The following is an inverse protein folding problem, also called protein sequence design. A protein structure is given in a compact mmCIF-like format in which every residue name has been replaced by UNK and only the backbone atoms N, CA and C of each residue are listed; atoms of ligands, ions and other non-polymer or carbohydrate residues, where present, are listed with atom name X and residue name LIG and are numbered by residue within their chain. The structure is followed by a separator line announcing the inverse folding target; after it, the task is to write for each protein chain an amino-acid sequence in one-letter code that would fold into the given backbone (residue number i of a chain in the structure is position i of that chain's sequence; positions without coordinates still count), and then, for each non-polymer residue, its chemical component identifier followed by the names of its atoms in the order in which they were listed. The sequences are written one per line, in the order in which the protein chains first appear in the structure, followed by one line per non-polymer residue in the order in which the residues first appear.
data_IF_457443246959
#
_entry.id   IF_457443246959
#
_cell.length_a   1.000
_cell.length_b   1.000
_cell.length_c   1.000
_cell.angle_alpha   90.00
_cell.angle_beta   90.00
_cell.angle_gamma   90.00
#
_symmetry.space_group_name_H-M   'P 1'
#
loop_
_entity.id
_entity.type
_entity.pdbx_description
1 polymer ?
#
# COMPACT_ATOMS: atom_id res chain seq x y z
N UNK A 1 9.28 23.97 35.13
CA UNK A 1 8.60 24.63 34.06
C UNK A 1 7.79 24.53 33.12
N UNK A 2 7.51 23.34 32.67
CA UNK A 2 6.75 22.81 31.45
C UNK A 2 5.55 24.20 31.28
N UNK A 3 5.58 25.17 30.37
CA UNK A 3 4.41 25.71 29.80
C UNK A 3 3.21 24.79 29.61
N UNK A 4 2.24 24.31 29.40
CA UNK A 4 0.88 23.88 29.17
C UNK A 4 0.56 24.97 27.67
N UNK A 5 1.03 24.32 27.07
CA UNK A 5 0.53 25.15 25.93
C UNK A 5 -1.01 24.45 25.40
N UNK A 6 -2.05 25.30 25.55
CA UNK A 6 -3.41 25.40 25.60
C UNK A 6 -3.33 25.42 24.19
N UNK A 7 -3.34 24.17 23.24
CA UNK A 7 -3.74 24.56 21.84
C UNK A 7 -4.77 24.10 21.43
N UNK A 8 -5.67 25.43 21.34
CA UNK A 8 -7.35 24.82 20.67
C UNK A 8 -7.06 24.93 19.25
N UNK A 9 -6.97 23.62 18.69
CA UNK A 9 -6.75 23.15 17.64
C UNK A 9 -8.09 23.72 16.34
N UNK A 10 -7.79 24.13 15.53
CA UNK A 10 -8.85 25.18 14.94
C UNK A 10 -9.64 23.51 14.03
N UNK A 11 -10.67 23.57 14.28
CA UNK A 11 -12.01 22.40 13.79
C UNK A 11 -11.60 22.44 12.47
N UNK A 12 -12.30 22.03 11.52
CA UNK A 12 -12.86 22.14 10.06
C UNK A 12 -14.31 22.57 9.58
N UNK A 13 -14.62 23.70 9.18
CA UNK A 13 -15.80 24.26 8.96
C UNK A 13 -16.48 23.61 7.56
N UNK A 14 -17.96 23.41 8.24
CA UNK A 14 -18.58 22.54 6.53
C UNK A 14 -19.27 24.08 5.75
N UNK A 15 -19.21 24.15 4.46
CA UNK A 15 -19.09 25.45 3.67
C UNK A 15 -20.36 25.22 3.38
N UNK A 16 -20.71 23.49 3.09
CA UNK A 16 -22.01 23.22 2.52
C UNK A 16 -22.12 21.69 2.33
N UNK A 17 -24.02 21.40 2.10
CA UNK A 17 -24.18 20.44 2.01
C UNK A 17 -25.33 20.10 0.31
N UNK A 18 -25.16 19.39 -0.12
CA UNK A 18 -26.00 19.10 -0.70
C UNK A 18 -26.56 17.37 -1.21
N UNK A 19 -27.52 17.17 -0.66
CA UNK A 19 -28.56 15.96 -1.27
C UNK A 19 -29.41 15.56 -2.09
N UNK A 20 -29.21 14.15 -2.96
CA UNK A 20 -30.04 14.12 -3.88
C UNK A 20 -29.92 11.91 -3.88
N UNK A 21 -30.92 11.62 -4.43
CA UNK A 21 -31.45 10.88 -4.24
C UNK A 21 -31.01 9.84 -5.94
N UNK A 22 -30.59 8.47 -5.51
CA UNK A 22 -30.00 7.65 -6.32
C UNK A 22 -30.38 6.32 -6.76
N UNK A 23 -30.80 6.17 -7.73
CA UNK A 23 -31.18 4.53 -8.28
C UNK A 23 -30.78 3.81 -6.71
N UNK A 24 -31.67 2.66 -6.07
CA UNK A 24 -31.33 1.82 -5.20
C UNK A 24 -31.71 2.11 -4.13
N UNK A 25 -32.37 2.93 -3.59
CA UNK A 25 -32.48 3.49 -2.30
C UNK A 25 -31.76 3.95 -1.17
N UNK A 26 -30.77 4.33 -2.53
CA UNK A 26 -29.66 5.33 -1.56
C UNK A 26 -29.46 6.87 -1.63
N UNK A 27 -29.40 7.55 -0.57
CA UNK A 27 -29.09 8.78 -0.57
C UNK A 27 -27.70 9.50 -0.25
N UNK A 28 -27.43 10.41 -1.74
CA UNK A 28 -25.79 10.87 -1.50
C UNK A 28 -25.91 12.24 -0.84
N UNK A 29 -25.08 12.68 -0.20
CA UNK A 29 -24.90 13.95 0.12
C UNK A 29 -23.22 14.70 -0.44
N UNK A 30 -23.30 15.35 -0.75
CA UNK A 30 -22.17 16.13 -1.40
C UNK A 30 -21.64 17.42 -0.24
N UNK A 31 -20.63 17.32 0.34
CA UNK A 31 -20.18 17.81 0.93
C UNK A 31 -18.88 18.70 1.15
N UNK A 32 -19.17 20.24 1.44
CA UNK A 32 -17.50 20.80 1.21
C UNK A 32 -17.20 21.09 2.29
N UNK A 33 -15.93 21.07 2.80
CA UNK A 33 -15.08 21.56 4.43
C UNK A 33 -13.94 22.98 3.91
N UNK A 34 -14.23 23.75 4.54
CA UNK A 34 -12.63 24.83 4.99
C UNK A 34 -11.83 24.34 6.19
N UNK A 35 -10.72 23.66 6.06
CA UNK A 35 -9.74 22.87 6.77
C UNK A 35 -8.48 23.54 7.00
N UNK A 36 -7.88 23.95 8.30
CA UNK A 36 -6.60 24.71 8.12
C UNK A 36 -5.70 23.87 7.52
N UNK A 37 -4.58 24.39 6.66
CA UNK A 37 -3.37 23.63 6.33
C UNK A 37 -2.58 23.29 7.04
N UNK A 38 -2.33 23.91 8.68
CA UNK A 38 -2.06 23.36 10.18
C UNK A 38 -2.68 23.85 11.20
N UNK A 39 -3.10 22.51 11.53
CA UNK A 39 -4.43 22.89 12.73
C UNK A 39 -3.08 22.94 14.08
N UNK A 40 -2.38 23.33 14.29
CA UNK A 40 -1.22 24.27 15.11
C UNK A 40 -1.13 25.30 14.92
N UNK A 41 -1.23 25.88 13.54
CA UNK A 41 -1.15 27.47 12.96
C UNK A 41 -2.31 27.98 11.94
N UNK A 42 -3.56 28.45 12.45
CA UNK A 42 -4.30 28.53 12.08
C UNK A 42 -4.21 30.31 10.60
N UNK A 43 -2.98 30.72 10.72
CA UNK A 43 -2.72 31.33 10.06
C UNK A 43 -1.72 31.29 9.11
N UNK A 44 -1.51 30.07 8.98
CA UNK A 44 -1.18 29.01 7.53
C UNK A 44 -2.27 29.13 6.29
N UNK A 45 -3.53 29.98 6.76
CA UNK A 45 -4.50 30.08 5.95
C UNK A 45 -4.87 28.58 5.83
N UNK A 46 -6.34 28.01 4.76
CA UNK A 46 -6.90 26.94 4.82
C UNK A 46 -7.09 26.56 3.14
N UNK A 47 -7.63 25.03 3.74
CA UNK A 47 -8.02 24.63 2.38
C UNK A 47 -9.34 24.01 1.71
N UNK A 48 -9.77 23.97 1.34
CA UNK A 48 -11.20 23.11 0.71
C UNK A 48 -11.05 22.08 0.21
N UNK A 49 -11.99 20.98 1.01
CA UNK A 49 -12.26 19.87 0.90
C UNK A 49 -13.28 19.45 0.55
N UNK A 50 -13.50 18.68 -0.39
CA UNK A 50 -14.97 18.15 -0.68
C UNK A 50 -14.99 16.21 -0.43
N UNK A 51 -16.66 16.40 -0.05
CA UNK A 51 -16.70 14.72 0.68
C UNK A 51 -17.65 14.35 0.35
N UNK A 52 -18.26 12.80 -0.23
CA UNK A 52 -19.66 12.30 -0.22
C UNK A 52 -20.08 11.57 1.35
N UNK A 53 -21.26 11.69 1.22
CA UNK A 53 -21.76 10.78 2.38
C UNK A 53 -22.81 9.82 1.70
N UNK A 54 -23.02 8.78 2.11
CA UNK A 54 -24.10 7.86 1.47
C UNK A 54 -25.39 7.01 2.15
N UNK A 55 -26.62 7.32 2.57
CA UNK A 55 -27.57 6.44 3.19
C UNK A 55 -28.23 5.84 2.30
N UNK A 56 -29.02 4.32 3.31
CA UNK A 56 -29.84 3.06 3.11
C UNK A 56 -31.28 3.42 3.29
N UNK A 57 -32.34 3.25 2.16
CA UNK A 57 -33.24 2.78 3.13
C UNK A 57 -34.25 1.12 2.77
N UNK A 58 -34.61 0.60 4.02
CA UNK A 58 -34.93 -0.54 4.35
C UNK A 58 -35.70 -1.82 3.84
N UNK A 59 -36.12 -3.23 4.17
CA UNK A 59 -35.80 -4.03 5.55
C UNK A 59 -35.53 -5.37 5.25
N UNK A 60 -35.59 -6.45 6.06
CA UNK A 60 -34.36 -7.20 6.22
C UNK A 60 -34.57 -9.13 6.22
N UNK A 61 -33.65 -9.83 6.30
CA UNK A 61 -33.93 -11.09 7.19
C UNK A 61 -32.43 -11.81 7.33
N UNK A 62 -32.11 -12.54 8.52
CA UNK A 62 -30.88 -12.68 9.10
C UNK A 62 -29.70 -13.98 8.63
N UNK A 63 -28.58 -14.74 9.42
CA UNK A 63 -27.38 -15.23 9.08
C UNK A 63 -27.51 -16.48 10.08
N UNK A 64 -25.88 -17.03 9.26
CA UNK A 64 -25.49 -17.62 10.77
C UNK A 64 -23.83 -17.92 10.18
N UNK A 65 -22.82 -18.24 11.39
CA UNK A 65 -21.49 -18.05 11.59
C UNK A 65 -20.44 -19.24 11.22
N UNK A 66 -19.78 -19.20 11.44
CA UNK A 66 -18.12 -20.11 11.03
C UNK A 66 -17.00 -19.43 11.09
N UNK A 67 -16.34 -20.28 11.72
CA UNK A 67 -14.80 -19.96 12.59
C UNK A 67 -13.94 -19.47 11.15
N UNK A 68 -12.70 -18.91 12.18
CA UNK A 68 -11.94 -18.69 11.21
C UNK A 68 -9.89 -19.66 11.68
N UNK A 69 -9.28 -20.16 10.74
CA UNK A 69 -7.69 -20.89 10.76
C UNK A 69 -7.09 -20.33 9.70
N UNK A 70 -5.69 -20.16 10.32
CA UNK A 70 -4.99 -19.14 9.78
C UNK A 70 -3.69 -20.12 9.17
N UNK A 71 -3.42 -20.12 7.94
CA UNK A 71 -2.49 -20.66 7.16
C UNK A 71 -1.18 -21.19 7.48
N UNK A 72 -0.65 -22.26 7.32
CA UNK A 72 0.76 -22.72 8.02
C UNK A 72 2.16 -22.36 7.46
N UNK A 73 2.01 -21.85 6.36
CA UNK A 73 3.35 -20.97 5.96
C UNK A 73 4.10 -20.12 6.69
N UNK A 74 3.28 -19.10 7.49
CA UNK A 74 3.33 -17.83 8.32
C UNK A 74 4.25 -18.64 9.14
N UNK A 75 4.41 -19.87 9.75
CA UNK A 75 4.56 -20.45 10.87
C UNK A 75 6.09 -20.10 10.61
N UNK A 76 6.56 -20.90 9.39
CA UNK A 76 7.66 -20.83 9.20
C UNK A 76 8.62 -19.77 9.13
N UNK A 77 8.54 -19.27 8.70
CA UNK A 77 8.85 -17.35 8.75
C UNK A 77 9.30 -16.97 10.65
N UNK A 78 8.06 -17.18 11.04
CA UNK A 78 7.91 -16.60 12.10
C UNK A 78 9.13 -17.35 13.03
N UNK A 79 8.39 -18.75 12.24
CA UNK A 79 9.89 -19.53 13.16
C UNK A 79 11.60 -19.20 13.15
N UNK A 80 11.77 -19.19 12.07
CA UNK A 80 12.97 -18.66 11.42
C UNK A 80 13.67 -16.82 12.20
N UNK A 81 12.36 -15.94 12.00
CA UNK A 81 13.11 -14.75 13.21
C UNK A 81 12.91 -14.75 14.40
N UNK A 82 11.74 -15.60 15.01
CA UNK A 82 12.24 -15.93 16.21
C UNK A 82 13.55 -16.68 16.63
N UNK A 83 14.16 -17.62 16.03
CA UNK A 83 15.20 -18.49 16.06
C UNK A 83 16.35 -17.22 15.74
N UNK A 84 16.54 -16.39 14.94
CA UNK A 84 17.40 -15.47 14.51
C UNK A 84 18.00 -13.89 15.53
N UNK A 85 16.58 -13.87 16.03
CA UNK A 85 16.44 -12.82 17.09
C UNK A 85 16.17 -13.16 18.17
N UNK A 86 16.77 -13.97 18.85
CA UNK A 86 16.41 -14.65 20.12
C UNK A 86 17.20 -13.78 21.46
N UNK A 87 18.09 -13.30 21.02
CA UNK A 87 19.25 -12.83 21.99
C UNK A 87 19.12 -11.50 21.81
N UNK A 88 18.39 -10.81 20.70
CA UNK A 88 18.07 -9.24 20.31
C UNK A 88 17.47 -9.07 21.51
N UNK A 89 17.47 -7.55 22.09
CA UNK A 89 16.13 -7.08 22.63
C UNK A 89 14.74 -6.83 22.38
N UNK A 90 13.84 -7.05 23.30
CA UNK A 90 12.40 -7.46 23.17
C UNK A 90 12.05 -6.82 21.72
N UNK A 91 12.13 -5.14 22.34
CA UNK A 91 11.69 -3.92 21.01
C UNK A 91 12.24 -4.82 19.19
N UNK A 92 13.39 -5.31 19.18
CA UNK A 92 13.91 -5.81 18.13
C UNK A 92 13.94 -6.97 17.43
N UNK A 93 13.48 -7.60 18.10
CA UNK A 93 12.41 -8.90 18.35
C UNK A 93 11.17 -9.57 17.32
N UNK A 94 11.14 -8.08 16.80
CA UNK A 94 9.47 -7.52 15.87
C UNK A 94 10.59 -6.97 14.82
N UNK A 95 9.56 -7.79 13.52
CA UNK A 95 9.96 -7.75 12.47
C UNK A 95 9.51 -6.18 12.28
N UNK A 96 10.31 -5.38 11.53
CA UNK A 96 10.15 -3.79 11.45
C UNK A 96 8.98 -4.11 10.11
N UNK A 97 8.33 -2.51 10.25
CA UNK A 97 6.98 -2.40 9.33
C UNK A 97 7.39 -2.83 7.94
N UNK A 98 8.51 -2.45 7.44
CA UNK A 98 9.27 -2.84 6.00
C UNK A 98 9.73 -4.02 5.94
N UNK A 99 9.71 -5.04 6.64
CA UNK A 99 10.30 -6.49 7.00
C UNK A 99 9.18 -7.46 6.75
N UNK A 100 7.77 -6.55 7.60
CA UNK A 100 6.55 -7.50 7.72
C UNK A 100 6.01 -7.53 5.91
N UNK A 101 6.27 -6.22 5.54
CA UNK A 101 5.80 -6.04 4.19
C UNK A 101 6.84 -6.54 3.21
N UNK A 102 7.54 -6.58 3.27
CA UNK A 102 8.58 -7.88 2.68
C UNK A 102 8.53 -9.15 2.22
N UNK A 103 8.04 -9.98 3.50
CA UNK A 103 7.54 -11.12 3.71
C UNK A 103 6.06 -11.45 3.34
N UNK A 104 5.01 -10.16 3.29
CA UNK A 104 3.94 -10.28 2.50
C UNK A 104 3.81 -10.41 0.93
N UNK A 105 4.99 -9.59 0.45
CA UNK A 105 5.11 -9.42 -0.83
C UNK A 105 6.33 -10.85 -1.34
N UNK A 106 6.70 -11.29 -0.69
CA UNK A 106 7.68 -12.82 -0.47
C UNK A 106 6.26 -13.99 -1.00
N UNK A 107 5.29 -13.90 -0.22
CA UNK A 107 4.15 -14.79 -0.37
C UNK A 107 3.41 -14.26 -1.83
N UNK A 108 2.89 -13.28 -2.17
CA UNK A 108 2.33 -13.15 -3.15
C UNK A 108 3.08 -13.92 -4.14
N UNK A 109 4.49 -13.04 -4.27
CA UNK A 109 4.99 -14.09 -5.19
C UNK A 109 5.24 -15.66 -5.70
N UNK A 110 5.35 -15.94 -4.42
CA UNK A 110 4.67 -17.44 -4.00
C UNK A 110 3.76 -17.55 -5.17
N UNK A 111 2.79 -16.91 -4.41
CA UNK A 111 1.40 -17.22 -5.11
C UNK A 111 0.94 -17.11 -6.95
N UNK A 112 2.05 -16.09 -7.20
CA UNK A 112 1.73 -15.63 -8.40
C UNK A 112 2.89 -16.72 -9.20
N UNK A 113 4.01 -17.04 -8.95
CA UNK A 113 4.76 -18.21 -9.36
C UNK A 113 3.96 -19.54 -9.73
N UNK A 114 3.41 -20.20 -8.31
CA UNK A 114 2.44 -21.30 -8.27
C UNK A 114 1.36 -20.93 -9.57
N UNK A 115 0.55 -20.34 -9.79
CA UNK A 115 -0.62 -20.21 -10.48
C UNK A 115 0.12 -20.24 -12.21
N UNK A 116 1.15 -19.12 -12.08
CA UNK A 116 2.19 -19.04 -13.63
C UNK A 116 3.35 -19.38 -13.49
N UNK A 117 3.81 -20.79 -13.64
CA UNK A 117 5.11 -21.56 -13.49
C UNK A 117 5.90 -21.74 -14.56
N UNK A 118 5.92 -21.25 -15.48
CA UNK A 118 6.05 -20.81 -16.51
C UNK A 118 6.64 -19.36 -16.98
N UNK A 119 6.41 -18.33 -16.17
CA UNK A 119 6.80 -16.91 -16.02
C UNK A 119 8.26 -16.93 -15.42
N UNK A 120 8.54 -17.88 -14.49
CA UNK A 120 9.89 -18.04 -13.55
C UNK A 120 10.70 -17.62 -14.84
N UNK A 121 10.50 -18.68 -16.32
CA UNK A 121 11.48 -18.76 -17.45
C UNK A 121 11.43 -17.20 -18.13
N UNK A 122 10.21 -17.09 -17.95
CA UNK A 122 9.78 -15.88 -19.22
C UNK A 122 10.65 -14.30 -18.37
N UNK A 123 10.10 -14.14 -16.82
CA UNK A 123 10.78 -12.78 -16.33
C UNK A 123 12.11 -12.97 -16.43
N UNK A 124 12.90 -14.35 -16.66
CA UNK A 124 14.72 -14.56 -16.49
C UNK A 124 15.14 -13.86 -18.00
N UNK A 125 14.22 -14.53 -19.12
CA UNK A 125 14.84 -13.72 -20.34
C UNK A 125 14.94 -12.08 -20.54
N UNK A 126 13.39 -12.03 -20.02
CA UNK A 126 13.46 -10.60 -20.11
C UNK A 126 14.32 -9.60 -19.30
N UNK A 127 14.84 -10.70 -18.28
CA UNK A 127 15.78 -9.50 -17.52
C UNK A 127 16.96 -9.92 -18.13
N UNK A 128 17.60 -10.84 -18.46
CA UNK A 128 18.44 -11.12 -19.47
C UNK A 128 18.80 -9.69 -20.90
N UNK A 129 17.58 -9.43 -21.57
CA UNK A 129 17.14 -8.89 -22.74
C UNK A 129 17.11 -6.84 -21.99
N UNK A 130 16.92 -6.72 -20.87
CA UNK A 130 17.13 -5.59 -20.00
C UNK A 130 18.46 -5.18 -19.63
N UNK A 131 18.91 -6.47 -19.47
CA UNK A 131 20.60 -6.05 -18.66
C UNK A 131 21.72 -5.63 -20.13
N UNK A 132 21.08 -6.49 -21.40
CA UNK A 132 22.22 -6.23 -22.16
C UNK A 132 21.76 -4.72 -23.10
N UNK A 133 20.04 -4.72 -23.17
CA UNK A 133 20.25 -3.56 -23.65
C UNK A 133 19.30 -2.17 -22.88
N UNK A 134 19.98 -0.91 -23.31
CA UNK A 134 19.76 0.74 -22.38
C UNK A 134 17.74 0.94 -23.33
N UNK A 135 17.33 0.32 -22.86
CA UNK A 135 15.82 0.16 -23.01
C UNK A 135 15.23 1.36 -22.34
N UNK A 136 14.90 2.76 -23.62
CA UNK A 136 13.84 4.04 -23.01
C UNK A 136 12.47 3.97 -23.24
N UNK A 137 11.63 4.02 -22.11
CA UNK A 137 9.96 3.91 -22.30
C UNK A 137 9.60 4.86 -22.92
N UNK A 138 8.39 4.87 -23.63
CA UNK A 138 8.12 6.43 -24.10
C UNK A 138 7.50 7.64 -23.55
N UNK A 139 7.91 7.45 -22.36
CA UNK A 139 7.51 8.57 -20.92
C UNK A 139 9.22 8.97 -20.59
N UNK A 140 10.05 8.78 -21.27
CA UNK A 140 11.19 9.07 -21.35
C UNK A 140 11.95 8.39 -20.37
N UNK A 141 11.47 8.05 -19.50
CA UNK A 141 12.39 7.07 -18.20
C UNK A 141 12.84 5.89 -19.05
N UNK A 142 13.94 5.81 -18.26
CA UNK A 142 14.54 3.56 -18.38
C UNK A 142 13.55 2.36 -17.95
N UNK A 143 13.40 1.71 -18.88
CA UNK A 143 13.46 0.18 -18.64
C UNK A 143 14.24 -0.68 -17.64
N UNK A 144 14.50 -0.57 -16.41
CA UNK A 144 15.55 -1.06 -15.32
C UNK A 144 14.89 -2.53 -14.85
N UNK A 145 16.01 -3.66 -14.79
CA UNK A 145 15.38 -5.04 -14.20
C UNK A 145 14.33 -4.22 -12.77
N UNK A 146 15.11 -2.94 -11.57
CA UNK A 146 14.09 -2.83 -10.86
C UNK A 146 12.92 -2.36 -10.93
N UNK A 147 12.54 -1.60 -12.41
CA UNK A 147 11.19 -0.77 -13.08
C UNK A 147 10.59 -1.75 -13.02
N UNK A 148 10.96 -3.39 -14.22
CA UNK A 148 10.03 -4.52 -13.92
C UNK A 148 9.12 -4.49 -13.26
N UNK A 149 10.39 -5.09 -11.76
CA UNK A 149 10.19 -6.03 -10.67
C UNK A 149 8.88 -5.14 -9.92
N UNK A 150 8.63 -3.64 -10.39
CA UNK A 150 7.48 -2.64 -9.46
C UNK A 150 6.34 -3.40 -9.94
N UNK A 151 6.19 -4.28 -11.11
CA UNK A 151 4.95 -4.70 -11.43
C UNK A 151 3.98 -5.36 -10.20
N UNK A 152 5.08 -6.01 -9.23
CA UNK A 152 4.58 -6.55 -8.12
C UNK A 152 3.69 -5.83 -7.20
N UNK A 153 3.56 -4.79 -7.48
CA UNK A 153 2.21 -3.74 -6.44
C UNK A 153 1.52 -4.23 -7.15
N UNK A 154 0.89 -4.77 -8.33
CA UNK A 154 -0.39 -5.36 -9.13
C UNK A 154 -0.48 -6.20 -7.39
N UNK A 155 0.04 -7.41 -7.03
CA UNK A 155 0.23 -8.35 -6.43
C UNK A 155 -1.11 -8.09 -5.21
N UNK A 156 -1.30 -6.95 -5.12
CA UNK A 156 -2.69 -6.61 -3.82
C UNK A 156 -4.05 -6.21 -4.31
N UNK A 157 -3.99 -6.27 -5.19
CA UNK A 157 -5.39 -6.21 -5.76
C UNK A 157 -6.19 -7.38 -5.78
N UNK A 158 -7.56 -7.14 -6.31
CA UNK A 158 -7.77 -8.33 -6.91
C UNK A 158 -7.75 -8.64 -8.27
N UNK A 159 -7.64 -9.73 -8.22
CA UNK A 159 -7.44 -10.62 -10.00
C UNK A 159 -6.25 -10.06 -10.78
N UNK A 160 -5.38 -9.17 -10.29
CA UNK A 160 -4.48 -8.37 -10.71
C UNK A 160 -3.11 -9.19 -11.13
N UNK A 161 -3.08 -10.17 -10.46
CA UNK A 161 -1.69 -11.11 -11.10
C UNK A 161 -2.14 -11.49 -12.68
N UNK A 162 -3.06 -11.34 -12.85
CA UNK A 162 -3.42 -11.89 -14.49
C UNK A 162 -2.80 -11.02 -15.07
N UNK A 163 -2.73 -9.35 -14.52
CA UNK A 163 -2.57 -8.45 -15.46
C UNK A 163 -0.69 -8.35 -15.58
N UNK A 164 0.05 -8.71 -14.43
CA UNK A 164 1.43 -8.76 -14.96
C UNK A 164 1.74 -9.85 -15.67
N UNK A 165 0.89 -11.32 -15.69
CA UNK A 165 1.24 -12.22 -16.57
C UNK A 165 0.96 -11.92 -17.84
N UNK A 166 -0.29 -10.93 -18.13
CA UNK A 166 -0.71 -10.58 -19.35
C UNK A 166 1.07 -9.76 -19.93
N UNK A 167 1.52 -8.86 -19.24
CA UNK A 167 2.71 -7.99 -19.49
C UNK A 167 3.63 -8.90 -19.26
N UNK A 168 4.11 -9.88 -18.59
CA UNK A 168 5.04 -10.79 -19.02
C UNK A 168 4.86 -11.68 -20.38
N UNK A 169 3.56 -11.95 -20.70
CA UNK A 169 3.21 -12.59 -21.78
C UNK A 169 3.68 -11.93 -23.24
N UNK A 170 3.25 -10.58 -23.41
CA UNK A 170 3.86 -9.47 -23.89
C UNK A 170 5.16 -9.20 -24.38
N UNK A 171 5.77 -9.19 -23.81
CA UNK A 171 7.18 -8.89 -23.38
C UNK A 171 7.77 -10.54 -23.88
N UNK A 172 7.11 -11.19 -23.32
CA UNK A 172 8.04 -12.94 -23.96
C UNK A 172 7.51 -12.98 -25.72
N UNK A 173 6.36 -12.49 -25.98
CA UNK A 173 5.79 -12.36 -27.38
C UNK A 173 6.28 -11.33 -28.60
N UNK A 174 7.15 -10.52 -27.80
CA UNK A 174 7.88 -9.92 -28.61
C UNK A 174 9.19 -9.94 -28.77
N UNK A 175 9.79 -10.32 -27.89
CA UNK A 175 11.23 -10.94 -27.99
C UNK A 175 11.29 -12.10 -29.15
N UNK A 176 9.89 -12.92 -29.16
CA UNK A 176 9.96 -14.02 -29.86
C UNK A 176 9.86 -13.96 -31.07
N UNK A 177 8.73 -13.28 -31.57
CA UNK A 177 8.39 -12.54 -32.64
C UNK A 177 9.61 -11.41 -33.36
N UNK A 178 10.35 -10.21 -32.46
CA UNK A 178 10.49 -9.33 -33.27
C UNK A 178 11.61 -9.33 -32.69
N UNK A 179 12.28 -9.92 -31.50
CA UNK A 179 13.74 -9.39 -31.11
C UNK A 179 13.72 -8.56 -30.26
N UNK A 180 12.99 -7.82 -30.16
CA UNK A 180 12.93 -6.12 -29.00
C UNK A 180 11.60 -6.02 -28.89
N UNK A 181 11.28 -5.38 -27.63
CA UNK A 181 9.85 -4.69 -26.92
C UNK A 181 9.70 -4.30 -28.38
N UNK A 182 8.55 -3.54 -28.46
CA UNK A 182 7.46 -2.90 -29.29
C UNK A 182 7.07 -1.46 -28.83
N UNK A 183 7.06 -0.60 -29.37
CA UNK A 183 6.34 0.61 -28.88
C UNK A 183 5.13 0.16 -27.69
N UNK A 184 3.95 -0.37 -28.46
CA UNK A 184 2.75 -0.56 -27.78
C UNK A 184 2.75 -1.48 -26.25
N UNK A 185 3.86 -2.43 -26.15
CA UNK A 185 4.36 -2.95 -25.24
C UNK A 185 4.90 -2.41 -23.73
N UNK A 186 5.88 -1.10 -24.39
CA UNK A 186 6.73 -0.10 -23.33
C UNK A 186 5.40 0.71 -22.78
N UNK A 187 4.84 1.29 -24.01
CA UNK A 187 3.42 2.06 -23.76
C UNK A 187 2.88 1.37 -22.62
N UNK A 188 1.91 0.14 -22.84
CA UNK A 188 1.12 -0.56 -21.79
C UNK A 188 1.80 -0.69 -20.52
N UNK A 189 3.16 -0.89 -20.67
CA UNK A 189 4.18 -1.20 -19.12
C UNK A 189 4.22 0.04 -18.57
N UNK A 190 4.46 1.20 -19.02
CA UNK A 190 4.59 2.32 -18.24
C UNK A 190 3.21 2.81 -17.75
N UNK A 191 1.96 2.65 -18.08
CA UNK A 191 0.40 2.73 -17.68
C UNK A 191 0.20 2.04 -16.46
N UNK A 192 0.43 0.82 -16.32
CA UNK A 192 0.81 -0.07 -15.17
C UNK A 192 1.15 1.06 -13.81
N UNK A 193 2.02 1.74 -14.33
CA UNK A 193 3.25 2.27 -13.02
C UNK A 193 3.75 3.37 -13.33
N UNK A 194 2.23 4.19 -12.78
CA UNK A 194 2.35 5.50 -13.02
C UNK A 194 2.93 7.01 -12.43
N UNK A 195 3.87 6.71 -11.82
CA UNK A 195 4.58 7.49 -10.85
C UNK A 195 5.09 8.35 -11.46
N UNK A 196 5.67 8.70 -13.06
CA UNK A 196 5.45 10.09 -13.61
C UNK A 196 4.83 10.75 -13.59
N UNK A 197 3.48 10.31 -13.24
CA UNK A 197 2.02 11.44 -13.08
C UNK A 197 1.32 11.73 -11.80
N UNK A 198 2.22 10.93 -10.84
CA UNK A 198 1.96 11.18 -9.66
C UNK A 198 2.82 11.28 -8.82
N UNK A 199 4.34 11.77 -8.88
CA UNK A 199 5.16 12.25 -8.19
C UNK A 199 5.28 12.52 -6.74
N UNK A 200 4.29 12.62 -6.15
CA UNK A 200 3.84 13.02 -4.75
C UNK A 200 3.93 11.76 -3.69
N UNK A 201 3.31 10.74 -5.24
CA UNK A 201 3.35 9.32 -4.33
C UNK A 201 4.29 8.68 -4.23
N UNK A 202 5.32 8.65 -5.34
CA UNK A 202 6.78 8.18 -5.13
C UNK A 202 7.42 9.52 -3.77
N UNK A 203 7.72 10.45 -3.78
CA UNK A 203 8.13 11.48 -2.75
C UNK A 203 8.01 11.19 -1.20
N UNK A 204 6.41 10.97 -1.26
CA UNK A 204 6.05 10.96 0.33
C UNK A 204 6.10 9.33 1.18
N UNK A 205 6.35 8.41 0.01
CA UNK A 205 5.95 7.35 0.12
C UNK A 205 5.96 7.01 1.55
N UNK A 206 8.12 7.10 1.94
CA UNK A 206 8.34 6.72 3.30
C UNK A 206 8.26 7.51 4.35
N UNK A 207 8.33 8.80 3.89
CA UNK A 207 8.19 9.85 5.09
C UNK A 207 7.07 9.84 5.48
N UNK A 208 5.98 9.71 5.31
CA UNK A 208 4.25 9.60 5.61
C UNK A 208 4.32 8.55 6.81
N UNK A 209 5.21 7.63 6.92
CA UNK A 209 5.39 7.04 7.71
C UNK A 209 6.29 7.37 9.27
N UNK A 210 7.00 8.18 8.82
CA UNK A 210 8.65 8.64 9.71
C UNK A 210 7.83 9.70 10.91
N UNK A 211 8.48 8.98 12.22
CA UNK A 211 8.51 9.43 13.64
C UNK A 211 9.64 9.16 14.29
N UNK A 212 10.35 10.82 14.21
CA UNK A 212 11.41 10.96 15.62
C UNK A 212 12.60 10.83 14.57
N UNK A 213 12.67 9.86 13.18
CA UNK A 213 13.50 9.31 13.15
C UNK A 213 13.86 9.60 11.21
N UNK A 214 14.37 9.69 10.66
CA UNK A 214 15.17 9.52 9.05
C UNK A 214 14.49 8.23 8.74
N UNK A 215 13.32 7.72 7.95
CA UNK A 215 13.38 6.50 6.84
C UNK A 215 14.32 6.31 6.02
N UNK A 216 15.45 7.15 6.01
CA UNK A 216 16.80 6.38 5.22
C UNK A 216 16.13 5.50 3.94
N UNK A 217 15.71 5.76 2.91
CA UNK A 217 15.47 4.67 2.23
C UNK A 217 15.28 3.50 2.68
N UNK A 218 14.17 3.26 3.90
CA UNK A 218 13.89 1.94 4.64
C UNK A 218 13.77 0.46 3.91
N UNK A 219 12.78 0.62 2.86
CA UNK A 219 12.55 0.16 1.81
C UNK A 219 14.05 -0.69 0.85
N UNK A 220 14.68 0.24 0.49
CA UNK A 220 16.01 -0.08 -0.20
C UNK A 220 16.96 -0.90 0.83
N UNK A 221 16.87 -0.25 2.03
CA UNK A 221 17.74 -1.45 3.01
C UNK A 221 17.30 -2.63 3.28
N UNK A 222 16.16 -2.85 3.57
CA UNK A 222 15.43 -3.97 4.11
C UNK A 222 15.39 -4.93 2.23
N UNK A 223 14.97 -4.75 1.44
CA UNK A 223 15.80 -5.06 0.28
C UNK A 223 16.67 -5.93 -0.10
N UNK A 224 17.96 -4.98 0.46
CA UNK A 224 19.26 -5.32 0.20
C UNK A 224 19.72 -6.32 1.03
N UNK A 225 19.33 -6.48 2.39
CA UNK A 225 19.50 -7.38 3.22
C UNK A 225 18.51 -8.76 3.60
N UNK A 226 16.88 -8.72 2.33
CA UNK A 226 16.70 -9.84 2.28
C UNK A 226 16.80 -10.70 0.96
N UNK A 227 17.74 -12.06 1.11
CA UNK A 227 17.65 -12.71 0.08
C UNK A 227 16.98 -13.22 -1.05
N UNK A 228 15.51 -13.04 -0.87
CA UNK A 228 14.89 -13.58 -1.82
C UNK A 228 14.71 -12.64 -2.52
N UNK A 229 14.79 -10.73 -2.41
CA UNK A 229 15.03 -10.21 -3.45
C UNK A 229 16.16 -9.83 -3.78
N UNK A 230 17.44 -9.92 -3.43
CA UNK A 230 18.45 -9.30 -3.90
C UNK A 230 19.03 -10.53 -5.26
N UNK A 231 18.60 -11.95 -5.03
CA UNK A 231 18.45 -12.60 -6.17
C UNK A 231 17.88 -12.75 -7.21
N UNK A 232 18.50 -11.47 -8.61
CA UNK A 232 17.97 -11.24 -9.19
C UNK A 232 18.88 -11.33 -10.56
N UNK A 233 19.90 -12.32 -10.27
CA UNK A 233 20.15 -12.75 -11.86
C UNK A 233 19.42 -13.72 -12.30
N UNK A 234 19.29 -13.57 -13.60
CA UNK A 234 18.71 -14.77 -14.76
C UNK A 234 19.07 -16.19 -14.61
N UNK A 235 20.58 -16.02 -14.40
CA UNK A 235 21.23 -17.05 -13.94
C UNK A 235 20.93 -18.63 -12.90
N UNK A 236 20.07 -17.45 -11.88
CA UNK A 236 20.02 -17.96 -10.72
C UNK A 236 19.29 -19.23 -10.74
N UNK A 237 18.88 -20.66 -9.85
CA UNK A 237 17.89 -21.19 -10.30
C UNK A 237 16.67 -20.91 -9.85
N UNK A 238 16.73 -20.14 -8.55
CA UNK A 238 15.53 -19.62 -7.77
C UNK A 238 14.43 -18.33 -8.69
N UNK A 239 13.86 -18.52 -8.82
CA UNK A 239 12.70 -17.67 -9.23
C UNK A 239 13.06 -15.98 -8.63
N UNK A 240 12.88 -14.78 -9.68
CA UNK A 240 13.13 -13.34 -9.27
C UNK A 240 11.71 -13.03 -8.79
N UNK A 241 11.95 -12.15 -7.94
CA UNK A 241 10.55 -11.77 -7.17
C UNK A 241 10.27 -10.58 -7.36
N UNK A 242 9.29 -10.38 -7.59
CA UNK A 242 8.78 -8.89 -8.15
C UNK A 242 9.01 -7.85 -6.74
N UNK A 243 8.64 -6.57 -6.78
CA UNK A 243 8.28 -6.08 -5.31
C UNK A 243 7.32 -5.52 -5.27
N UNK A 244 6.39 -5.37 -4.17
CA UNK A 244 5.45 -4.15 -3.46
C UNK A 244 5.19 -3.02 -3.91
N UNK A 245 4.79 -1.63 -2.71
CA UNK A 245 4.33 -0.76 -3.20
C UNK A 245 5.52 -0.28 -2.76
N UNK A 246 6.64 -0.74 -2.46
CA UNK A 246 7.79 0.39 -1.99
C UNK A 246 8.43 1.04 -3.22
N UNK A 247 9.10 2.09 -2.23
CA UNK A 247 9.52 2.99 -3.15
C UNK A 247 11.29 3.17 -2.93
N UNK A 248 12.25 3.09 -3.46
CA UNK A 248 13.35 2.85 -4.25
C UNK A 248 14.14 3.87 -4.89
N UNK A 249 15.02 4.60 -4.08
CA UNK A 249 16.34 5.04 -4.46
C UNK A 249 16.70 5.35 -5.85
N UNK A 250 16.68 4.23 -6.03
CA UNK A 250 16.38 4.30 -7.99
C UNK A 250 15.90 4.40 -8.68
N UNK A 251 14.45 4.47 -7.95
CA UNK A 251 13.52 4.89 -9.02
C UNK A 251 13.49 6.58 -9.51
N UNK A 252 14.30 7.39 -8.53
CA UNK A 252 14.63 8.60 -8.98
C UNK A 252 15.58 8.77 -10.08
N UNK A 253 16.16 7.65 -10.52
CA UNK A 253 17.00 7.58 -11.66
C UNK A 253 16.15 6.86 -13.02
N UNK A 254 15.34 6.02 -12.83
CA UNK A 254 14.45 5.33 -13.62
C UNK A 254 13.57 6.10 -14.41
N UNK A 255 12.98 6.34 -13.59
CA UNK A 255 11.23 7.46 -13.62
C UNK A 255 11.85 8.98 -14.25
N UNK A 256 11.55 9.61 -15.25
CA UNK A 256 11.88 10.81 -16.18
C UNK A 256 11.56 12.07 -14.84
N UNK A 257 10.29 11.70 -14.50
CA UNK A 257 9.49 13.22 -13.80
C UNK A 257 10.34 13.05 -12.63
N UNK A 258 10.85 11.50 -11.77
CA UNK A 258 11.62 11.98 -10.84
C UNK A 258 12.60 12.26 -10.93
N UNK A 259 13.33 12.05 -11.82
CA UNK A 259 15.11 12.34 -12.34
C UNK A 259 15.32 13.34 -11.21
N UNK A 260 13.69 14.61 -12.02
CA UNK A 260 14.23 15.80 -11.55
C UNK A 260 14.01 16.42 -9.81
N UNK A 261 13.35 15.03 -9.07
CA UNK A 261 13.23 15.65 -7.63
C UNK A 261 14.45 14.57 -6.75
N UNK A 262 15.21 14.03 -7.68
CA UNK A 262 16.38 13.35 -6.55
C UNK A 262 16.71 13.90 -5.38
N UNK A 263 17.25 14.51 -5.60
CA UNK A 263 17.41 16.02 -4.50
C UNK A 263 16.30 16.01 -3.62
N UNK A 264 15.53 16.49 -3.98
CA UNK A 264 13.72 16.52 -2.87
C UNK A 264 13.78 15.18 -2.07
N UNK A 265 13.49 14.23 -2.93
CA UNK A 265 13.65 13.32 -2.30
C UNK A 265 14.66 12.45 -1.41
N UNK A 266 16.24 13.08 -1.93
CA UNK A 266 17.21 12.32 -0.70
C UNK A 266 17.10 12.96 0.79
N UNK A 267 16.39 14.58 0.33
CA UNK A 267 16.34 15.25 1.85
C UNK A 267 15.15 15.02 2.52
N UNK A 268 14.10 14.78 2.08
CA UNK A 268 13.15 13.84 2.48
C UNK A 268 13.46 12.70 3.52
N UNK A 269 13.90 11.77 2.50
CA UNK A 269 14.63 10.19 2.98
C UNK A 269 15.53 10.85 4.53
N UNK A 270 16.55 11.94 4.39
CA UNK A 270 17.14 12.07 5.72
C UNK A 270 17.01 12.97 6.56
N UNK A 271 16.13 13.79 6.54
CA UNK A 271 15.19 14.38 7.48
C UNK A 271 15.04 13.33 8.73
N UNK A 272 15.49 13.99 9.85
CA UNK A 272 15.13 13.35 11.26
C UNK A 272 14.37 13.39 12.10
N UNK A 273 13.72 14.81 11.85
CA UNK A 273 13.15 15.53 12.76
C UNK A 273 11.80 15.42 12.55
N UNK A 274 11.05 14.39 12.20
CA UNK A 274 9.43 14.31 11.95
C UNK A 274 9.28 14.46 13.36
N UNK A 275 8.02 14.98 13.39
CA UNK A 275 7.18 15.22 14.21
C UNK A 275 6.69 13.44 14.36
N UNK A 276 5.79 13.68 15.90
CA UNK A 276 4.83 12.44 15.93
C UNK A 276 3.86 12.85 14.94
N UNK A 277 3.44 11.67 14.43
CA UNK A 277 2.33 11.85 13.21
C UNK A 277 0.91 11.55 14.02
N UNK A 278 0.66 11.19 15.31
CA UNK A 278 -0.28 10.27 15.94
C UNK A 278 -0.74 10.81 17.46
N UNK A 279 -1.50 10.92 18.06
CA UNK A 279 -1.46 11.61 19.39
C UNK A 279 -2.62 9.98 20.29
N UNK A 280 -1.64 9.07 20.02
CA UNK A 280 -1.89 7.82 21.09
C UNK A 280 -3.17 7.79 21.80
N UNK A 281 -2.67 8.71 23.05
CA UNK A 281 -3.16 9.08 24.34
C UNK A 281 -4.57 10.15 23.70
N UNK A 282 -5.36 10.83 22.53
CA UNK A 282 -5.74 11.08 22.47
C UNK A 282 -7.19 10.29 21.55
N UNK A 283 -6.39 8.98 20.68
CA UNK A 283 -7.02 7.99 19.88
C UNK A 283 -7.61 6.84 21.04
N UNK A 284 -7.15 6.56 22.25
CA UNK A 284 -7.83 5.97 23.05
C UNK A 284 -8.97 6.42 24.12
N UNK A 285 -8.90 7.74 23.89
CA UNK A 285 -10.20 8.81 24.45
C UNK A 285 -11.09 8.91 23.31
N UNK A 286 -11.36 8.50 22.12
CA UNK A 286 -11.88 8.81 21.32
C UNK A 286 -13.31 8.66 21.66
N UNK A 287 -14.40 9.08 21.47
CA UNK A 287 -15.73 9.03 21.92
C UNK A 287 -16.68 8.86 20.93
N UNK A 288 -15.98 9.27 19.78
CA UNK A 288 -16.96 8.94 18.39
C UNK A 288 -16.63 7.53 17.81
N UNK A 289 -17.64 6.86 17.90
CA UNK A 289 -17.96 5.38 17.03
C UNK A 289 -16.85 5.36 15.32
N UNK A 290 -16.17 4.67 16.04
CA UNK A 290 -15.21 4.39 14.31
C UNK A 290 -15.22 2.99 13.80
N UNK A 291 -15.87 2.56 12.54
CA UNK A 291 -16.29 1.30 11.88
C UNK A 291 -14.97 1.28 11.44
N UNK A 292 -14.33 0.12 11.25
CA UNK A 292 -13.12 -0.03 10.48
C UNK A 292 -12.85 -1.21 9.75
N UNK A 293 -12.70 -1.62 8.69
CA UNK A 293 -12.20 -3.03 7.45
C UNK A 293 -10.85 -3.19 7.57
N UNK A 294 -10.60 -4.44 8.09
CA UNK A 294 -9.30 -4.68 8.32
C UNK A 294 -9.05 -6.40 7.10
N UNK A 295 -8.16 -6.08 6.21
CA UNK A 295 -7.90 -7.48 5.44
C UNK A 295 -6.95 -8.41 5.73
N UNK A 296 -7.34 -9.72 6.13
CA UNK A 296 -6.32 -10.81 6.83
C UNK A 296 -5.01 -10.86 5.63
N UNK A 297 -5.40 -10.96 4.39
CA UNK A 297 -4.64 -10.70 3.16
C UNK A 297 -3.98 -9.63 2.46
N UNK A 298 -3.81 -8.34 2.82
CA UNK A 298 -3.58 -7.15 2.74
C UNK A 298 -2.13 -7.08 2.65
N UNK A 299 -1.50 -6.99 1.22
CA UNK A 299 -0.64 -6.78 0.88
C UNK A 299 0.48 -5.74 1.42
N UNK A 300 -0.08 -4.59 1.40
CA UNK A 300 0.20 -3.44 2.12
C UNK A 300 0.28 -2.91 3.25
N UNK A 301 -1.22 -3.33 3.94
CA UNK A 301 -1.19 -2.91 5.14
C UNK A 301 -1.20 -3.99 6.17
N UNK A 302 -0.02 -4.60 6.84
CA UNK A 302 -0.16 -5.79 7.36
C UNK A 302 -0.88 -6.24 8.16
N UNK A 303 -2.00 -7.14 8.26
CA UNK A 303 -3.18 -7.83 9.19
C UNK A 303 -2.69 -7.33 10.83
N UNK A 304 -1.63 -7.87 11.04
CA UNK A 304 -1.39 -7.22 12.96
C UNK A 304 -0.97 -6.29 13.14
N UNK A 305 -0.49 -5.18 12.34
CA UNK A 305 -0.50 -3.63 12.20
C UNK A 305 -1.61 -2.84 12.21
N UNK A 306 -2.62 -3.09 11.48
CA UNK A 306 -3.87 -2.83 11.10
C UNK A 306 -4.72 -3.26 12.35
N UNK A 307 -4.90 -4.41 12.95
CA UNK A 307 -5.55 -4.99 14.08
C UNK A 307 -5.17 -4.08 15.15
N UNK A 308 -3.63 -4.27 15.49
CA UNK A 308 -3.00 -3.67 16.95
C UNK A 308 -3.60 -1.92 16.91
N UNK A 309 -3.38 -1.49 15.41
CA UNK A 309 -4.02 -0.17 14.88
C UNK A 309 -5.16 0.25 16.07
N UNK A 310 -5.95 -0.62 15.47
CA UNK A 310 -7.51 -0.16 15.85
C UNK A 310 -7.98 -0.49 16.68
N UNK A 311 -7.18 -1.56 18.22
CA UNK A 311 -7.45 -1.77 19.05
C UNK A 311 -6.79 -0.72 19.95
N UNK A 312 -6.07 0.37 19.40
CA UNK A 312 -5.83 1.30 20.48
C UNK A 312 -6.87 2.76 20.25
N UNK A 313 -7.35 2.61 19.64
CA UNK A 313 -8.44 3.46 19.72
C UNK A 313 -9.92 3.30 20.04
N UNK A 314 -10.23 3.93 21.12
CA UNK A 314 -11.54 3.74 22.06
C UNK A 314 -12.53 3.90 20.66
N UNK A 315 -13.74 3.10 21.30
CA UNK A 315 -14.91 2.79 20.02
C UNK A 315 -14.99 2.73 18.70
N UNK A 316 -13.67 1.68 18.41
CA UNK A 316 -13.18 1.01 17.44
C UNK A 316 -13.53 0.11 17.13
N UNK A 317 -14.37 -0.59 16.22
CA UNK A 317 -15.22 -1.84 15.47
C UNK A 317 -14.44 -1.84 14.37
N UNK A 318 -14.27 -3.51 14.50
CA UNK A 318 -13.30 -3.92 12.93
C UNK A 318 -14.31 -4.94 12.69
N UNK A 319 -14.88 -4.73 11.59
CA UNK A 319 -14.77 -5.64 10.07
C UNK A 319 -13.58 -6.18 9.72
N UNK A 320 -13.53 -7.87 10.36
CA UNK A 320 -11.78 -8.43 9.69
C UNK A 320 -12.59 -9.41 8.86
N UNK A 321 -12.27 -9.59 7.67
CA UNK A 321 -12.07 -10.36 6.14
C UNK A 321 -11.35 -10.75 5.66
N UNK A 322 -10.92 -12.14 5.14
CA UNK A 322 -10.30 -12.55 4.45
C UNK A 322 -10.23 -12.97 3.08
N UNK A 323 -12.05 -12.41 2.48
CA UNK A 323 -12.09 -12.72 0.94
C UNK A 323 -12.50 -11.34 0.40
N UNK A 324 -12.29 -10.30 1.20
CA UNK A 324 -11.73 -9.09 0.56
C UNK A 324 -10.10 -8.37 0.72
N UNK A 325 -9.43 -7.50 -0.02
CA UNK A 325 -7.99 -7.29 -0.30
C UNK A 325 -8.52 -5.66 0.02
N UNK A 326 -7.07 -5.25 -0.05
CA UNK A 326 -6.83 -3.74 0.01
C UNK A 326 -7.58 -2.75 -0.95
N UNK A 327 -7.79 -3.14 -2.05
CA UNK A 327 -8.77 -2.43 -3.07
C UNK A 327 -10.03 -2.40 -3.04
N UNK A 328 -11.11 -3.09 -1.96
CA UNK A 328 -12.68 -3.60 -1.69
C UNK A 328 -13.32 -2.04 -1.88
N UNK A 329 -12.86 -0.90 -1.09
CA UNK A 329 -13.44 0.15 -1.28
C UNK A 329 -14.18 0.53 -2.70
N UNK A 330 -13.05 0.07 -3.41
CA UNK A 330 -13.30 0.29 -5.53
C UNK A 330 -13.73 -0.77 -5.72
N UNK A 331 -13.47 -1.66 -5.96
CA UNK A 331 -13.80 -2.81 -6.48
C UNK A 331 -14.92 -3.76 -5.85
N UNK A 332 -14.96 -3.85 -4.68
CA UNK A 332 -16.51 -4.46 -3.80
C UNK A 332 -17.22 -3.49 -2.79
N UNK A 333 -17.04 -2.41 -3.30
CA UNK A 333 -17.88 -1.45 -2.37
C UNK A 333 -19.06 -1.38 -1.59
N UNK A 334 -20.39 -2.56 -2.46
CA UNK A 334 -21.34 -2.67 -1.99
C UNK A 334 -21.52 -3.87 -1.14
N UNK A 335 -20.52 -4.62 -1.25
CA UNK A 335 -19.97 -5.62 -0.23
C UNK A 335 -19.15 -5.15 1.04
N UNK A 336 -18.04 -3.93 0.98
CA UNK A 336 -17.76 -3.67 2.05
C UNK A 336 -18.43 -2.65 2.71
N UNK A 337 -19.16 -1.70 2.24
CA UNK A 337 -20.13 -1.20 2.97
C UNK A 337 -21.41 -1.58 3.75
N UNK A 338 -21.53 -3.00 2.93
CA UNK A 338 -22.87 -3.24 3.70
C UNK A 338 -22.35 -3.79 4.85
N UNK A 339 -20.63 -4.51 5.69
CA UNK A 339 -20.52 -5.04 6.14
C UNK A 339 -20.14 -3.91 7.10
N UNK A 340 -19.47 -2.57 6.97
CA UNK A 340 -19.30 -1.82 7.90
C UNK A 340 -20.79 -1.09 8.33
N UNK A 341 -21.68 -0.92 7.56
CA UNK A 341 -22.97 -0.51 7.75
C UNK A 341 -24.07 -1.27 8.89
N UNK A 342 -23.63 -2.81 8.47
CA UNK A 342 -24.13 -3.85 9.91
C UNK A 342 -23.50 -3.62 10.89
N UNK A 343 -22.22 -3.95 10.73
CA UNK A 343 -21.50 -3.37 12.13
C UNK A 343 -22.06 -2.24 13.12
N UNK A 344 -22.21 -1.02 11.86
CA UNK A 344 -22.80 0.09 12.97
C UNK A 344 -24.02 -0.04 13.68
N UNK A 345 -24.94 -0.74 12.50
CA UNK A 345 -26.20 -0.82 13.22
C UNK A 345 -26.49 -1.74 14.17
N UNK A 346 -25.70 -2.67 14.20
CA UNK A 346 -25.65 -3.80 15.15
C UNK A 346 -25.03 -3.68 16.49
N UNK A 347 -26.61 -3.41 17.13
CA UNK A 347 -26.50 -2.66 18.80
C UNK A 347 -26.53 -4.06 19.30
N UNK A 348 -25.47 -4.62 20.45
CA UNK A 348 -25.18 -5.42 21.67
C UNK A 348 -26.41 -4.97 22.42
N UNK A 349 -27.88 -4.96 22.05
CA UNK A 349 -28.78 -4.83 23.03
C UNK A 349 -30.26 -5.89 23.29
#
# INVERSE_FOLDING_TARGET
MAKEVNCTMATAKLLGKRTHQVPGRLSVSELFFEVPKDHANPSYGTLRLFARSVERFEKPIDASKREVKQPPWFKDCEAIRKTLTADFPEEKKKWSIMGQSFGKVAERNKAYYNKYTEDIHRVKDIIRYIEKENITLPSGGRLSVLRLRQLGILFGFHGTMDTVHEMITRFTSDLNQFGYFTRPTLAAFSDLLPFDTMPLYALVHEPLYARNNAPNWSADRMMKQNPDFTNVSADSPNPVYFTGEMVFKDMFNDYDELTNLKETAEILATTDDWPELYDEAQLARNEVPVYSATYMEDMYVHFDFARDTASKINNCHNFITNVLYHDALAHKTDELMKQLFALRDDTID
#
